data_IF_764639993077
#
_entry.id   IF_764639993077
#
_cell.length_a   1.000
_cell.length_b   1.000
_cell.length_c   1.000
_cell.angle_alpha   90.00
_cell.angle_beta   90.00
_cell.angle_gamma   90.00
#
_symmetry.space_group_name_H-M   'P 1'
#
loop_
_entity.id
_entity.type
_entity.pdbx_description
1 polymer ?
#
# COMPACT_ATOMS: atom_id res chain seq x y z
N UNK A 1 -30.45 49.95 16.53
CA UNK A 1 -30.42 49.24 15.27
C UNK A 1 -32.08 48.54 15.07
N UNK A 2 -32.65 48.44 14.02
CA UNK A 2 -33.98 48.28 13.70
C UNK A 2 -34.34 46.62 13.95
N UNK A 3 -35.65 46.55 13.80
CA UNK A 3 -35.70 45.15 14.21
C UNK A 3 -35.28 44.42 12.85
N UNK A 4 -35.76 45.19 11.65
CA UNK A 4 -35.37 44.74 10.06
C UNK A 4 -33.55 44.32 9.94
N UNK A 5 -32.63 45.01 10.87
CA UNK A 5 -31.41 44.96 10.58
C UNK A 5 -30.77 43.74 11.16
N UNK A 6 -32.00 43.70 12.74
CA UNK A 6 -31.72 42.52 13.18
C UNK A 6 -31.64 41.04 12.77
N UNK A 7 -32.78 40.84 12.06
CA UNK A 7 -33.18 39.53 11.01
C UNK A 7 -32.61 39.82 10.06
N UNK A 8 -32.39 40.53 9.29
CA UNK A 8 -31.49 40.54 8.26
C UNK A 8 -29.79 39.39 8.66
N UNK A 9 -29.55 40.42 9.87
CA UNK A 9 -28.10 39.92 10.04
C UNK A 9 -27.89 38.24 10.65
N UNK A 10 -29.15 38.05 11.70
CA UNK A 10 -29.69 36.37 11.90
C UNK A 10 -29.95 35.93 11.04
N UNK A 11 -30.70 36.06 9.58
CA UNK A 11 -30.60 35.14 8.36
C UNK A 11 -29.25 34.93 7.68
N UNK A 12 -28.46 35.95 7.92
CA UNK A 12 -27.14 36.23 6.98
C UNK A 12 -25.95 34.84 8.03
N UNK A 13 -26.41 35.05 9.41
CA UNK A 13 -25.58 34.47 10.19
C UNK A 13 -25.70 33.23 10.05
N UNK A 14 -26.89 32.54 9.66
CA UNK A 14 -27.74 31.28 9.73
C UNK A 14 -27.28 30.71 8.34
N UNK A 15 -27.27 31.74 7.41
CA UNK A 15 -27.43 31.18 5.70
C UNK A 15 -25.47 30.50 5.49
N UNK A 16 -24.84 31.53 6.22
CA UNK A 16 -23.32 31.27 6.62
C UNK A 16 -22.92 29.74 7.33
N UNK A 17 -23.79 29.99 8.08
CA UNK A 17 -23.17 28.74 9.22
C UNK A 17 -23.49 27.28 8.61
N UNK A 18 -25.05 27.46 7.81
CA UNK A 18 -25.44 26.40 6.73
C UNK A 18 -24.51 25.89 5.70
N UNK A 19 -24.10 27.32 5.02
CA UNK A 19 -23.48 26.76 3.93
C UNK A 19 -21.97 26.32 4.78
N UNK A 20 -21.03 26.89 5.80
CA UNK A 20 -19.95 25.87 6.23
C UNK A 20 -20.17 24.72 6.42
N UNK A 21 -21.42 24.57 7.18
CA UNK A 21 -21.72 23.02 7.52
C UNK A 21 -21.62 22.38 6.03
N UNK A 22 -22.64 22.70 5.26
CA UNK A 22 -22.33 21.83 3.73
C UNK A 22 -20.92 21.09 3.17
N UNK A 23 -20.50 22.75 3.36
CA UNK A 23 -18.92 22.68 2.80
C UNK A 23 -18.02 21.77 3.74
N UNK A 24 -18.05 21.63 5.49
CA UNK A 24 -17.45 20.53 6.06
C UNK A 24 -18.11 19.23 5.93
N UNK A 25 -19.49 18.86 5.53
CA UNK A 25 -19.67 17.72 5.32
C UNK A 25 -19.00 17.21 3.95
N UNK A 26 -19.47 17.94 2.75
CA UNK A 26 -19.19 17.29 1.81
C UNK A 26 -17.54 17.04 1.44
N UNK A 27 -17.08 17.97 2.37
CA UNK A 27 -14.66 17.55 2.49
C UNK A 27 -14.82 16.36 2.98
N UNK A 28 -15.90 16.02 4.24
CA UNK A 28 -15.75 14.76 4.90
C UNK A 28 -15.80 13.85 4.19
N UNK A 29 -16.70 13.57 3.09
CA UNK A 29 -17.13 12.61 2.06
C UNK A 29 -16.23 12.16 1.09
N UNK A 30 -15.67 13.76 0.67
CA UNK A 30 -14.65 13.52 -0.32
C UNK A 30 -13.17 12.31 0.37
N UNK A 31 -12.97 13.02 1.79
CA UNK A 31 -12.24 12.24 2.30
C UNK A 31 -12.32 11.10 2.44
N UNK A 32 -13.40 10.70 3.27
CA UNK A 32 -13.73 8.73 3.14
C UNK A 32 -13.77 8.29 1.92
N UNK A 33 -14.06 8.86 0.86
CA UNK A 33 -13.77 7.74 0.15
C UNK A 33 -12.71 7.77 -0.86
N UNK A 34 -11.68 9.04 -0.66
CA UNK A 34 -10.42 8.61 -0.39
C UNK A 34 -9.37 7.83 0.24
N UNK A 35 -9.72 7.27 1.12
CA UNK A 35 -9.34 6.14 1.72
C UNK A 35 -10.09 5.17 1.80
N UNK A 36 -11.09 4.97 1.32
CA UNK A 36 -11.76 3.77 0.72
C UNK A 36 -11.51 3.34 -0.61
N UNK A 37 -10.67 4.08 -1.46
CA UNK A 37 -9.96 4.17 -2.74
C UNK A 37 -8.67 3.77 -2.20
N UNK A 38 -7.67 4.61 -1.53
CA UNK A 38 -6.64 3.94 -1.19
C UNK A 38 -6.51 2.71 -0.63
N UNK A 39 -7.64 2.51 0.07
CA UNK A 39 -7.26 1.10 0.76
C UNK A 39 -7.50 -0.09 -0.41
N UNK A 40 -8.19 -0.21 -1.20
CA UNK A 40 -8.31 -1.07 -2.21
C UNK A 40 -7.32 -0.85 -3.07
N UNK A 41 -6.34 0.61 -3.45
CA UNK A 41 -5.33 0.06 -4.24
C UNK A 41 -4.26 -0.16 -3.25
N UNK A 42 -4.26 -0.58 -1.98
CA UNK A 42 -2.97 -1.48 -1.28
C UNK A 42 -3.22 -2.26 -1.04
N UNK A 43 -5.01 -2.95 -1.08
CA UNK A 43 -4.89 -4.28 -1.21
C UNK A 43 -4.35 -5.10 -2.69
N UNK A 44 -4.89 -4.51 -3.36
CA UNK A 44 -4.53 -5.38 -4.89
C UNK A 44 -2.99 -5.33 -4.79
N UNK A 45 -1.94 -4.04 -4.61
CA UNK A 45 -0.36 -4.41 -4.52
C UNK A 45 -0.05 -5.22 -3.62
N UNK A 46 -0.59 -5.61 -2.42
CA UNK A 46 -0.38 -6.70 -1.81
C UNK A 46 -0.68 -8.01 -2.02
N UNK A 47 -1.92 -8.29 -2.91
CA UNK A 47 -1.90 -9.26 -3.66
C UNK A 47 -1.09 -9.54 -4.73
N UNK A 48 -1.25 -8.46 -5.07
CA UNK A 48 0.24 -8.35 -6.77
C UNK A 48 1.26 -9.16 -6.20
N UNK A 49 2.02 -9.07 -4.86
CA UNK A 49 3.31 -8.33 -4.09
C UNK A 49 3.28 -10.48 -3.73
N UNK A 50 2.26 -10.61 -3.05
CA UNK A 50 1.93 -12.31 -2.66
C UNK A 50 1.61 -13.15 -3.80
N UNK A 51 1.66 -13.25 -4.89
CA UNK A 51 1.20 -13.96 -5.91
C UNK A 51 2.48 -13.76 -6.71
N UNK A 52 3.65 -12.93 -6.73
CA UNK A 52 4.92 -12.64 -7.43
C UNK A 52 5.92 -14.25 -6.20
N UNK A 53 5.73 -13.47 -5.06
CA UNK A 53 6.24 -14.35 -3.95
C UNK A 53 6.16 -15.60 -4.35
N UNK A 54 4.68 -15.94 -4.55
CA UNK A 54 4.41 -17.79 -4.59
C UNK A 54 4.71 -18.10 -6.17
N UNK A 55 5.11 -17.02 -7.09
CA UNK A 55 5.07 -17.79 -8.41
C UNK A 55 6.84 -17.91 -8.07
N UNK A 56 7.96 -17.03 -7.38
CA UNK A 56 9.18 -17.28 -7.23
C UNK A 56 9.32 -18.85 -6.15
N UNK A 57 8.41 -19.03 -5.06
CA UNK A 57 8.67 -20.08 -4.28
C UNK A 57 8.38 -21.02 -5.27
N UNK A 58 7.58 -21.18 -6.46
CA UNK A 58 7.37 -22.85 -7.21
C UNK A 58 8.25 -23.03 -7.93
N UNK A 59 9.23 -21.42 -8.68
CA UNK A 59 10.05 -21.69 -10.10
C UNK A 59 11.14 -22.37 -9.77
N UNK A 60 11.18 -22.95 -8.75
CA UNK A 60 12.52 -23.82 -8.59
C UNK A 60 14.07 -23.44 -8.24
N UNK A 61 14.20 -22.28 -8.27
CA UNK A 61 15.25 -21.14 -8.28
C UNK A 61 15.33 -21.08 -6.69
N UNK A 62 14.41 -21.12 -6.18
CA UNK A 62 15.26 -21.37 -4.23
C UNK A 62 15.56 -22.55 -3.80
N UNK A 63 16.35 -22.08 -2.61
CA UNK A 63 16.56 -24.10 -2.30
C UNK A 63 15.32 -24.20 -0.91
N UNK A 64 15.09 -25.61 -1.16
CA UNK A 64 14.02 -26.18 -1.03
C UNK A 64 12.98 -25.87 0.42
N UNK A 65 14.33 -25.24 1.51
CA UNK A 65 13.69 -25.04 2.59
C UNK A 65 12.94 -23.35 2.49
N UNK A 66 13.50 -22.41 1.75
CA UNK A 66 12.95 -20.87 1.29
C UNK A 66 11.58 -21.50 0.68
N UNK A 67 11.53 -22.21 -0.33
CA UNK A 67 10.69 -22.11 -1.43
C UNK A 67 9.32 -22.26 -0.64
N UNK A 68 9.52 -23.47 0.27
CA UNK A 68 8.41 -24.46 1.38
C UNK A 68 7.74 -22.57 2.37
N UNK A 69 8.87 -21.99 3.14
CA UNK A 69 8.20 -21.25 3.84
C UNK A 69 7.81 -19.88 2.93
N UNK A 70 8.30 -19.77 1.91
CA UNK A 70 8.01 -18.54 1.21
C UNK A 70 6.80 -18.58 0.12
N UNK A 71 6.24 -20.10 0.26
CA UNK A 71 5.43 -20.36 0.13
C UNK A 71 3.65 -20.69 0.75
N UNK A 72 4.28 -20.92 2.05
CA UNK A 72 3.32 -21.06 2.84
C UNK A 72 2.90 -19.28 3.70
N UNK A 73 3.38 -18.70 3.59
CA UNK A 73 4.18 -17.04 3.89
C UNK A 73 3.08 -16.26 2.84
N UNK A 74 3.56 -16.58 1.24
CA UNK A 74 2.50 -16.21 0.43
C UNK A 74 0.94 -16.35 0.75
N UNK A 75 0.75 -18.12 0.68
CA UNK A 75 -0.82 -17.99 1.01
C UNK A 75 -1.32 -17.93 2.00
N UNK A 76 -0.84 -17.61 3.33
CA UNK A 76 -1.14 -16.75 4.03
C UNK A 76 -2.05 -15.41 3.92
N UNK A 77 -1.01 -14.88 3.34
CA UNK A 77 -1.38 -13.42 2.79
C UNK A 77 -2.46 -13.36 1.98
N UNK A 78 -2.20 -14.54 0.73
CA UNK A 78 -3.30 -14.48 -0.13
C UNK A 78 -4.62 -14.92 0.56
N UNK A 79 -4.85 -15.78 1.31
CA UNK A 79 -6.03 -16.34 1.91
C UNK A 79 -6.91 -15.59 3.07
N UNK A 80 -5.47 -14.77 3.46
CA UNK A 80 -6.53 -13.40 4.58
C UNK A 80 -6.94 -12.44 3.71
N UNK A 81 -6.73 -12.53 2.36
CA UNK A 81 -7.15 -11.13 1.31
C UNK A 81 -8.51 -11.57 0.76
N UNK A 82 -8.75 -12.84 0.38
CA UNK A 82 -10.34 -13.92 -0.36
C UNK A 82 -11.42 -13.56 1.19
N UNK A 83 -10.64 -13.95 2.26
CA UNK A 83 -11.97 -14.09 3.24
C UNK A 83 -12.74 -12.56 3.36
N UNK A 84 -12.07 -11.37 3.02
CA UNK A 84 -13.06 -10.20 2.98
C UNK A 84 -13.43 -9.75 1.91
N UNK A 85 -13.02 -10.15 0.90
CA UNK A 85 -13.57 -9.87 -0.50
C UNK A 85 -14.69 -11.19 -0.60
N UNK A 86 -15.25 -12.18 -0.19
CA UNK A 86 -16.18 -13.18 -0.16
C UNK A 86 -17.09 -12.91 0.18
N UNK A 87 -17.26 -12.22 1.38
CA UNK A 87 -18.06 -11.62 2.28
C UNK A 87 -19.06 -10.50 1.52
N UNK A 88 -18.77 -9.52 0.39
CA UNK A 88 -19.14 -9.20 -0.73
C UNK A 88 -19.81 -9.50 -1.51
N UNK A 89 -19.15 -10.85 -1.62
CA UNK A 89 -20.15 -11.58 -2.99
C UNK A 89 -20.96 -13.14 -2.73
N UNK A 90 -21.65 -12.98 -0.97
CA UNK A 90 -22.49 -14.11 -0.49
C UNK A 90 -23.68 -13.41 -0.87
N UNK A 91 -24.48 -14.35 -0.84
CA UNK A 91 -26.05 -13.93 -0.62
C UNK A 91 -26.11 -13.48 0.70
N UNK A 92 -27.06 -12.10 1.06
CA UNK A 92 -27.35 -11.57 2.26
C UNK A 92 -28.06 -11.79 3.06
N UNK A 93 -28.74 -12.89 3.11
CA UNK A 93 -28.63 -13.80 4.21
C UNK A 93 -27.77 -14.31 4.73
N UNK A 94 -26.68 -15.02 4.05
CA UNK A 94 -25.36 -15.84 4.50
C UNK A 94 -23.97 -14.80 4.76
N UNK A 95 -24.24 -13.38 4.62
CA UNK A 95 -23.74 -12.25 4.62
C UNK A 95 -23.31 -12.09 6.28
N UNK A 96 -24.79 -12.06 6.60
CA UNK A 96 -25.48 -11.50 8.06
C UNK A 96 -24.77 -12.82 9.16
N UNK A 97 -24.97 -13.99 8.95
CA UNK A 97 -24.46 -15.34 9.55
C UNK A 97 -22.98 -15.16 10.05
N UNK A 98 -22.44 -15.01 8.41
CA UNK A 98 -21.14 -14.63 8.52
C UNK A 98 -20.11 -13.63 9.57
N UNK A 99 -21.38 -12.83 9.39
CA UNK A 99 -20.79 -11.22 10.37
C UNK A 99 -21.42 -10.87 11.38
N UNK A 100 -22.01 -12.24 11.57
CA UNK A 100 -22.34 -12.27 13.62
C UNK A 100 -21.01 -13.29 14.09
N UNK A 101 -20.91 -14.23 13.17
CA UNK A 101 -19.70 -15.24 13.51
C UNK A 101 -18.68 -14.32 13.32
N UNK A 102 -18.23 -13.29 12.48
CA UNK A 102 -17.02 -12.43 12.40
C UNK A 102 -17.10 -11.79 13.85
N UNK A 103 -18.07 -10.82 14.15
CA UNK A 103 -18.21 -10.22 14.91
C UNK A 103 -18.33 -11.01 16.59
N UNK A 104 -18.81 -12.03 16.76
CA UNK A 104 -18.22 -12.84 17.62
C UNK A 104 -17.07 -13.31 17.97
N UNK A 105 -16.06 -13.66 16.80
CA UNK A 105 -14.76 -13.57 16.51
C UNK A 105 -14.24 -12.45 16.33
N UNK A 106 -14.10 -11.26 16.96
CA UNK A 106 -13.61 -10.17 16.34
C UNK A 106 -12.21 -9.79 16.15
N UNK A 107 -11.94 -10.02 14.51
CA UNK A 107 -11.01 -10.69 14.23
C UNK A 107 -9.57 -9.75 14.76
N UNK A 108 -8.65 -9.86 15.17
CA UNK A 108 -7.30 -8.83 15.58
C UNK A 108 -7.55 -7.99 14.11
N UNK A 109 -7.56 -6.77 14.50
CA UNK A 109 -7.30 -5.11 13.71
C UNK A 109 -6.13 -5.44 12.72
N UNK A 110 -5.27 -6.34 13.39
CA UNK A 110 -3.87 -6.00 12.57
C UNK A 110 -3.63 -7.51 12.15
N UNK A 111 -4.66 -8.04 11.84
CA UNK A 111 -4.21 -9.81 11.57
C UNK A 111 -3.44 -9.22 10.20
N UNK A 112 -4.28 -8.54 9.23
CA UNK A 112 -3.96 -8.68 7.81
C UNK A 112 -2.11 -8.17 8.14
N UNK A 113 -1.70 -6.69 8.66
CA UNK A 113 -0.66 -6.38 9.06
C UNK A 113 0.44 -7.30 9.28
N UNK A 114 0.28 -7.98 10.23
CA UNK A 114 1.05 -9.18 10.83
C UNK A 114 1.31 -10.19 9.60
N UNK A 115 0.46 -10.72 9.01
CA UNK A 115 0.58 -11.95 8.17
C UNK A 115 1.43 -11.25 6.67
N UNK A 116 0.96 -9.52 6.02
CA UNK A 116 1.81 -9.29 5.25
C UNK A 116 3.69 -9.09 5.86
N UNK A 117 3.70 -8.44 7.16
CA UNK A 117 5.13 -8.67 7.72
C UNK A 117 5.50 -9.84 8.04
N UNK A 118 4.89 -10.94 7.80
CA UNK A 118 5.88 -12.16 8.21
C UNK A 118 5.99 -12.56 7.05
N UNK A 119 5.11 -12.46 5.87
CA UNK A 119 5.98 -12.40 4.25
C UNK A 119 6.79 -11.73 4.18
N UNK A 120 7.02 -10.57 4.72
CA UNK A 120 7.92 -9.47 4.46
C UNK A 120 9.06 -10.31 5.25
N UNK A 121 8.93 -10.60 6.30
CA UNK A 121 10.09 -11.27 6.94
C UNK A 121 11.04 -12.82 6.16
N UNK A 122 10.00 -13.81 5.91
CA UNK A 122 9.99 -14.83 5.03
C UNK A 122 10.86 -14.39 4.10
N UNK A 123 10.60 -13.41 3.01
CA UNK A 123 11.32 -12.87 1.80
C UNK A 123 12.91 -12.48 2.46
N UNK A 124 12.89 -11.48 3.32
CA UNK A 124 14.10 -10.93 3.58
C UNK A 124 15.08 -11.87 4.09
N UNK A 125 14.52 -13.12 4.94
CA UNK A 125 15.45 -14.13 5.55
C UNK A 125 15.83 -14.84 3.88
N UNK A 126 15.13 -15.28 3.16
CA UNK A 126 15.05 -16.22 1.93
C UNK A 126 15.94 -15.24 0.75
N UNK A 127 16.12 -14.46 0.91
CA UNK A 127 16.64 -13.16 -0.60
C UNK A 127 17.94 -12.74 0.53
N UNK A 128 18.45 -13.05 1.93
CA UNK A 128 19.08 -12.34 2.59
C UNK A 128 20.46 -12.68 1.67
N UNK A 129 20.88 -13.58 1.83
CA UNK A 129 22.30 -14.05 0.56
C UNK A 129 22.32 -13.11 -0.47
N UNK A 130 23.57 -12.29 -0.32
CA UNK A 130 23.97 -11.98 -1.75
C UNK A 130 24.56 -12.69 -2.80
N UNK A 131 24.99 -13.48 -2.69
CA UNK A 131 25.17 -14.85 -3.50
C UNK A 131 24.10 -15.35 -4.28
N UNK A 132 23.32 -15.99 -3.47
CA UNK A 132 21.80 -16.31 -3.91
C UNK A 132 21.17 -15.44 -4.78
N UNK A 133 20.83 -14.36 -4.52
CA UNK A 133 20.40 -13.19 -5.08
C UNK A 133 21.31 -13.18 -6.20
N UNK A 134 22.67 -13.13 -6.52
CA UNK A 134 23.13 -13.42 -7.91
C UNK A 134 22.87 -14.63 -8.31
N UNK A 135 23.31 -15.53 -8.20
CA UNK A 135 22.52 -16.56 -8.80
C UNK A 135 21.10 -16.66 -9.59
N UNK A 136 20.36 -16.34 -8.32
CA UNK A 136 18.81 -16.31 -9.47
C UNK A 136 19.10 -15.13 -10.04
N UNK A 137 20.00 -14.14 -10.23
CA UNK A 137 19.39 -13.03 -11.14
C UNK A 137 20.24 -13.81 -12.51
N UNK A 138 21.24 -14.52 -12.68
CA UNK A 138 22.28 -15.04 -13.55
C UNK A 138 20.98 -15.86 -14.66
N UNK A 139 19.91 -16.59 -14.07
CA UNK A 139 18.83 -17.28 -14.97
C UNK A 139 17.77 -15.91 -15.38
N UNK A 140 17.75 -16.06 -16.82
CA UNK A 140 17.06 -14.94 -17.15
C UNK A 140 15.62 -14.87 -16.33
N UNK A 141 14.82 -16.31 -15.84
CA UNK A 141 13.48 -15.92 -15.33
C UNK A 141 13.26 -15.64 -13.94
N UNK A 142 14.28 -15.93 -13.62
CA UNK A 142 14.90 -15.24 -12.14
C UNK A 142 14.79 -14.36 -11.45
N UNK A 143 15.77 -13.23 -12.46
CA UNK A 143 15.86 -12.00 -12.86
C UNK A 143 14.77 -11.56 -13.07
N UNK A 144 13.43 -12.06 -13.55
CA UNK A 144 12.14 -11.46 -14.26
C UNK A 144 11.76 -11.41 -13.02
N UNK A 145 11.70 -12.51 -12.04
CA UNK A 145 10.94 -12.54 -11.06
C UNK A 145 11.10 -11.65 -9.80
N UNK A 146 12.54 -11.34 -9.66
CA UNK A 146 13.10 -10.44 -8.38
C UNK A 146 12.79 -9.28 -9.29
N UNK A 147 12.70 -8.82 -10.24
CA UNK A 147 12.50 -7.67 -10.81
C UNK A 147 11.05 -7.15 -10.71
N UNK A 148 9.87 -8.51 -10.88
CA UNK A 148 8.55 -8.53 -10.41
C UNK A 148 8.62 -7.96 -9.03
N UNK A 149 8.79 -9.04 -8.16
CA UNK A 149 9.08 -8.71 -6.81
C UNK A 149 9.71 -7.53 -6.27
N UNK A 150 10.39 -7.32 -6.78
CA UNK A 150 11.09 -5.57 -6.01
C UNK A 150 10.07 -4.62 -7.04
N UNK A 151 9.23 -4.21 -7.80
CA UNK A 151 8.62 -3.74 -8.19
C UNK A 151 7.17 -3.75 -7.54
N UNK A 152 6.96 -4.74 -6.95
CA UNK A 152 5.46 -4.83 -6.13
C UNK A 152 5.92 -4.57 -4.83
N UNK A 153 7.42 -4.87 -4.59
CA UNK A 153 7.35 -4.26 -2.99
C UNK A 153 7.48 -2.59 -3.05
N UNK A 154 8.53 -2.06 -3.75
CA UNK A 154 7.81 -0.84 -4.01
C UNK A 154 6.37 -0.58 -4.14
N UNK A 155 5.85 -0.62 -5.56
CA UNK A 155 4.36 0.13 -5.43
C UNK A 155 3.47 -0.16 -3.77
N UNK A 156 3.92 -1.19 -3.52
CA UNK A 156 3.12 -1.78 -2.16
C UNK A 156 3.37 -0.78 -0.59
N UNK A 157 4.74 -0.16 -0.77
CA UNK A 157 5.24 1.12 0.28
C UNK A 157 4.46 2.55 0.10
N UNK A 158 4.93 2.78 -1.25
CA UNK A 158 3.97 3.99 -1.57
C UNK A 158 2.44 3.82 -1.90
N UNK A 159 2.35 2.52 -1.83
CA UNK A 159 0.47 2.58 -1.72
C UNK A 159 0.50 2.70 0.03
N UNK A 160 0.43 1.92 0.91
CA UNK A 160 0.65 2.31 2.44
C UNK A 160 1.02 3.50 2.78
N UNK A 161 1.96 4.00 2.05
CA UNK A 161 1.85 5.80 2.62
C UNK A 161 0.74 6.57 2.22
N UNK A 162 0.77 6.25 1.32
CA UNK A 162 -0.72 6.99 0.38
C UNK A 162 -1.87 6.59 1.43
N UNK A 163 -2.29 5.53 1.98
CA UNK A 163 -3.48 5.50 2.87
C UNK A 163 -3.36 5.73 4.68
N UNK A 164 -1.97 5.46 4.39
CA UNK A 164 -2.01 6.39 5.40
C UNK A 164 -2.01 7.86 6.07
N UNK A 165 -1.22 8.70 4.80
CA UNK A 165 -1.78 9.88 4.58
C UNK A 165 -3.09 10.31 3.98
N UNK A 166 -4.08 9.99 3.71
CA UNK A 166 -5.24 9.59 3.11
C UNK A 166 -6.10 9.64 4.88
N UNK A 167 -5.50 8.40 5.71
CA UNK A 167 -5.75 8.48 6.93
C UNK A 167 -5.83 9.71 8.09
N UNK A 168 -4.92 10.04 7.39
CA UNK A 168 -3.95 10.83 8.30
C UNK A 168 -5.14 12.59 8.11
N UNK A 169 -5.45 12.97 7.00
CA UNK A 169 -6.11 14.04 6.85
C UNK A 169 -7.54 13.84 6.92
N UNK A 170 -8.06 12.98 6.90
CA UNK A 170 -9.57 12.19 7.16
C UNK A 170 -9.56 12.74 8.84
N UNK A 171 -8.75 12.08 9.70
CA UNK A 171 -8.77 11.83 10.92
C UNK A 171 -8.65 13.58 11.78
N UNK A 172 -7.59 14.35 11.08
CA UNK A 172 -7.38 15.51 11.18
C UNK A 172 -8.80 16.51 10.54
N UNK A 173 -9.59 16.52 9.59
CA UNK A 173 -10.92 16.78 9.45
C UNK A 173 -12.03 16.45 9.96
N UNK A 174 -11.69 15.29 10.97
CA UNK A 174 -12.51 14.66 11.87
C UNK A 174 -12.91 15.39 13.37
N UNK A 175 -11.37 15.72 13.62
CA UNK A 175 -10.99 16.94 14.78
C UNK A 175 -11.33 18.30 14.96
N UNK A 176 -11.80 18.42 13.94
CA UNK A 176 -12.09 19.93 13.57
C UNK A 176 -13.49 20.40 14.28
N UNK A 177 -13.56 21.93 14.80
CA UNK A 177 -14.38 22.23 15.47
C UNK A 177 -15.83 22.27 14.78
N UNK A 178 -16.23 22.35 13.74
CA UNK A 178 -16.88 22.79 12.95
C UNK A 178 -17.61 20.80 12.44
N UNK A 179 -17.07 19.79 12.27
CA UNK A 179 -17.14 18.69 12.35
C UNK A 179 -17.73 18.06 13.96
N UNK A 180 -17.44 18.66 15.06
CA UNK A 180 -18.01 18.15 15.99
C UNK A 180 -18.83 19.16 16.63
N UNK A 181 -18.70 20.15 16.46
CA UNK A 181 -19.81 20.99 16.91
C UNK A 181 -21.36 20.79 15.78
N UNK A 182 -21.20 20.19 14.71
CA UNK A 182 -22.16 19.47 13.66
C UNK A 182 -22.73 18.17 13.66
N UNK A 183 -21.84 17.27 15.10
CA UNK A 183 -21.44 16.12 14.87
C UNK A 183 -21.63 15.70 13.20
N UNK A 184 -21.08 16.02 12.60
CA UNK A 184 -21.29 15.41 10.79
C UNK A 184 -20.00 14.13 10.90
N UNK A 185 -19.66 13.68 11.50
CA UNK A 185 -18.69 12.54 11.45
C UNK A 185 -19.95 10.89 11.74
N UNK A 186 -20.96 11.11 12.42
CA UNK A 186 -21.83 10.03 12.50
C UNK A 186 -21.27 8.90 13.36
N UNK A 187 -21.91 7.86 12.99
CA UNK A 187 -21.53 6.65 13.68
C UNK A 187 -20.51 5.79 12.70
N UNK A 188 -20.04 6.26 11.26
CA UNK A 188 -19.07 5.55 10.50
C UNK A 188 -17.41 5.77 11.63
N UNK A 189 -16.91 4.32 11.81
CA UNK A 189 -16.20 3.81 12.40
C UNK A 189 -14.55 4.69 11.64
N UNK A 190 -14.07 5.33 12.65
CA UNK A 190 -12.53 5.82 12.53
C UNK A 190 -11.82 4.84 11.61
N UNK A 191 -11.27 5.91 10.17
CA UNK A 191 -10.17 5.21 9.84
C UNK A 191 -9.08 4.98 10.08
N UNK A 192 -8.09 3.55 10.16
CA UNK A 192 -6.92 3.24 10.90
C UNK A 192 -5.94 3.45 9.91
N UNK A 193 -4.18 3.26 10.25
CA UNK A 193 -3.75 3.19 9.39
C UNK A 193 -3.39 1.70 9.05
N UNK A 194 -2.38 1.37 8.20
CA UNK A 194 -2.02 -0.14 8.16
C UNK A 194 -0.32 -0.07 8.55
N UNK A 195 -0.08 -0.77 9.63
CA UNK A 195 0.89 -1.22 9.99
C UNK A 195 1.44 -2.42 9.01
N UNK A 196 2.71 -2.54 9.06
CA UNK A 196 2.76 -3.35 7.81
C UNK A 196 4.81 -3.62 7.94
N UNK A 197 5.36 -4.39 8.17
CA UNK A 197 6.70 -4.52 8.26
C UNK A 197 6.76 -4.28 6.36
N UNK A 198 7.51 -3.60 5.88
CA UNK A 198 7.49 -3.58 4.73
C UNK A 198 9.46 -3.24 3.73
N UNK A 199 10.04 -3.48 4.81
CA UNK A 199 11.35 -3.10 5.00
C UNK A 199 12.11 -3.66 4.05
N UNK A 200 13.07 -2.92 3.13
CA UNK A 200 13.51 -3.19 1.68
C UNK A 200 14.87 -4.51 2.06
N UNK A 201 14.59 -5.78 1.41
CA UNK A 201 15.57 -6.72 1.42
C UNK A 201 16.87 -6.53 0.72
N UNK A 202 18.02 -6.08 1.59
CA UNK A 202 19.45 -5.82 1.03
C UNK A 202 19.84 -5.66 -0.44
N UNK A 203 19.83 -7.05 -0.61
CA UNK A 203 20.11 -8.06 -1.64
C UNK A 203 19.71 -7.87 -2.87
N UNK A 204 18.32 -7.47 -2.75
CA UNK A 204 17.27 -7.34 -3.96
C UNK A 204 18.24 -6.11 -4.41
N UNK A 205 18.81 -5.04 -4.30
CA UNK A 205 19.69 -3.29 -4.86
C UNK A 205 18.41 -2.68 -4.71
N UNK A 206 18.58 -1.55 -4.63
CA UNK A 206 17.52 -0.41 -4.39
C UNK A 206 16.93 -0.24 -5.78
N UNK A 207 15.44 -0.03 -6.10
CA UNK A 207 14.92 -0.01 -6.66
C UNK A 207 15.07 1.59 -7.40
N UNK A 208 15.40 1.24 -8.61
CA UNK A 208 15.76 2.10 -9.80
C UNK A 208 17.17 2.15 -10.08
N UNK A 209 18.16 1.55 -9.09
CA UNK A 209 19.69 1.93 -9.15
C UNK A 209 19.82 1.08 -10.45
N UNK A 210 19.43 -0.07 -11.27
CA UNK A 210 19.53 -0.89 -12.73
C UNK A 210 19.72 0.13 -13.91
N UNK A 211 18.66 1.30 -13.14
CA UNK A 211 18.21 2.45 -15.03
C UNK A 211 19.52 3.35 -15.25
N UNK A 212 20.63 3.43 -14.30
CA UNK A 212 21.91 4.18 -14.64
C UNK A 212 22.69 3.43 -15.47
N UNK A 213 22.73 2.01 -14.66
CA UNK A 213 24.03 1.42 -15.29
C UNK A 213 24.13 1.12 -16.79
N UNK A 214 22.83 0.58 -17.91
CA UNK A 214 22.66 0.40 -19.06
C UNK A 214 22.85 1.76 -19.49
N UNK A 215 22.84 2.81 -18.97
CA UNK A 215 23.37 4.31 -20.14
C UNK A 215 24.89 4.88 -20.05
N UNK A 216 25.73 3.93 -19.23
CA UNK A 216 27.40 4.05 -19.33
C UNK A 216 27.93 3.29 -20.60
N UNK A 217 27.72 2.16 -21.14
CA UNK A 217 28.35 1.60 -22.14
C UNK A 217 28.40 2.08 -23.91
N UNK A 218 28.57 3.53 -23.62
CA UNK A 218 28.69 4.01 -24.93
C UNK A 218 28.88 5.02 -25.40
N UNK A 219 30.54 5.03 -24.93
CA UNK A 219 31.76 5.75 -25.76
C UNK A 219 33.38 5.04 -25.20
N UNK A 220 33.48 4.18 -25.97
CA UNK A 220 35.25 4.00 -26.17
C UNK A 220 35.31 3.59 -27.30
N UNK A 221 35.60 4.77 -28.48
CA UNK A 221 36.43 4.30 -29.50
C UNK A 221 37.90 4.95 -29.49
N UNK A 222 39.22 4.12 -29.66
CA UNK A 222 40.28 4.63 -29.75
C UNK A 222 41.10 5.18 -30.24
N UNK A 223 41.98 5.56 -29.94
CA UNK A 223 43.04 6.83 -30.20
C UNK A 223 43.67 6.58 -31.49
N UNK A 224 43.96 8.25 -31.79
CA UNK A 224 44.66 8.47 -33.23
C UNK A 224 45.83 9.88 -32.66
N UNK A 225 46.63 10.30 -31.35
CA UNK A 225 47.60 10.90 -31.32
C UNK A 225 48.67 10.87 -31.55
N UNK A 226 49.69 11.11 -33.02
CA UNK A 226 50.92 11.23 -33.63
C UNK A 226 51.04 11.61 -34.64
N UNK A 227 51.99 12.38 -35.18
CA UNK A 227 53.65 12.24 -34.80
C UNK A 227 54.01 13.71 -34.43
N UNK A 228 54.88 13.69 -33.64
CA UNK A 228 55.56 14.75 -33.59
C UNK A 228 57.08 14.50 -34.25
N UNK A 229 57.34 15.51 -35.44
CA UNK A 229 58.34 15.83 -36.60
C UNK A 229 59.07 17.21 -35.82
N UNK A 230 60.30 17.03 -35.28
CA UNK A 230 61.48 18.57 -34.97
C UNK A 230 62.30 18.17 -35.92
N UNK A 231 62.97 18.71 -37.00
CA UNK A 231 64.27 18.37 -36.81
C UNK A 231 63.89 20.57 -37.79
#
# INVERSE_FOLDING_TARGET
>A
MSWSEVTVVVVLVVALGLWWAWVAASRLDRLHRKVAASRAVVEAQLLRRATVAAGLATSGQLDPVSSVLVAEAAWASLSTGTSTNDAGALPPGMRDLLSEEAASSSGDPDARGRVESELSATLREALGDPDDVAALRADPDGDELLGSLGSAWYRVQLARRFHNEAVAQTLRARRGPLVRLFRLAGHAPAPRTLELDDEWPAALGRPGARASEGRVGGVTGPGVEGPSAAV
#
